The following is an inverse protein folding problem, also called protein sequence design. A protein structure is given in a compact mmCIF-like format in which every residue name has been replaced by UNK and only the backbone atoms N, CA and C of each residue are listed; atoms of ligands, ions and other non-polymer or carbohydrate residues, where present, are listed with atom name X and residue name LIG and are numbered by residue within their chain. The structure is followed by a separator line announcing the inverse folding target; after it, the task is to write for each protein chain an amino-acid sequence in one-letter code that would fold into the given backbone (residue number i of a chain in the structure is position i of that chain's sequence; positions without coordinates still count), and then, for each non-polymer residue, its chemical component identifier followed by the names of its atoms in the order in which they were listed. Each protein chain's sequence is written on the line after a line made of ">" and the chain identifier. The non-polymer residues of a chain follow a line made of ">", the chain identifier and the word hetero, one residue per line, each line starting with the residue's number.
data_IF_298979005186
#
_entry.id   IF_298979005186
#
_cell.length_a   1.000
_cell.length_b   1.000
_cell.length_c   1.000
_cell.angle_alpha   90.00
_cell.angle_beta   90.00
_cell.angle_gamma   90.00
#
_symmetry.space_group_name_H-M   'P 1'
#
loop_
_entity.id
_entity.type
_entity.pdbx_description
1 polymer ?
#
# COMPACT_ATOMS: atom_id res chain seq x y z
N UNK A 1 17.50 4.51 -10.87
CA UNK A 1 16.76 5.18 -10.57
C UNK A 1 15.73 4.99 -11.23
N UNK A 2 14.61 4.79 -10.70
CA UNK A 2 13.16 4.74 -11.44
C UNK A 2 12.56 5.65 -11.29
N UNK A 3 11.94 6.38 -12.25
CA UNK A 3 11.00 7.66 -12.43
C UNK A 3 9.78 7.44 -12.61
N UNK A 4 8.39 8.04 -11.74
CA UNK A 4 7.11 7.90 -12.15
C UNK A 4 7.11 9.09 -13.44
N UNK A 5 6.00 8.30 -13.88
CA UNK A 5 5.89 8.46 -15.32
C UNK A 5 4.17 9.56 -14.91
N UNK A 6 4.47 10.05 -14.04
CA UNK A 6 3.01 10.71 -13.82
C UNK A 6 3.02 12.26 -13.10
N UNK A 7 4.13 12.20 -12.35
CA UNK A 7 4.35 13.01 -11.60
C UNK A 7 6.16 13.20 -11.35
N UNK A 8 6.81 14.00 -10.73
CA UNK A 8 8.74 13.98 -10.66
C UNK A 8 9.09 13.70 -10.01
N UNK A 9 8.63 12.59 -9.12
CA UNK A 9 8.89 11.83 -7.97
C UNK A 9 9.80 10.26 -8.32
N UNK A 10 11.28 10.23 -7.84
CA UNK A 10 12.14 8.93 -8.26
C UNK A 10 12.25 8.06 -7.51
N UNK A 11 12.70 6.71 -7.72
CA UNK A 11 12.48 5.91 -6.77
C UNK A 11 14.19 5.22 -6.50
N UNK A 12 14.77 4.55 -5.52
CA UNK A 12 15.46 3.69 -5.43
C UNK A 12 15.31 2.36 -6.15
N UNK A 13 14.42 2.04 -6.13
CA UNK A 13 13.62 0.37 -6.04
C UNK A 13 12.34 0.53 -6.38
N UNK A 14 12.41 -0.58 -7.85
CA UNK A 14 11.33 -0.83 -8.80
C UNK A 14 10.03 -1.37 -8.13
N UNK A 15 10.08 -2.10 -7.11
CA UNK A 15 9.22 -1.97 -6.39
C UNK A 15 8.32 -1.13 -5.86
N UNK A 16 9.37 -0.23 -4.98
CA UNK A 16 8.79 1.14 -4.72
C UNK A 16 8.56 2.18 -5.36
N UNK A 17 8.82 2.54 -7.02
CA UNK A 17 7.62 2.97 -8.13
C UNK A 17 6.74 2.21 -8.20
N UNK A 18 6.60 0.72 -8.47
CA UNK A 18 5.14 -0.16 -8.43
C UNK A 18 4.17 0.67 -7.32
N UNK A 19 4.67 0.09 -6.31
CA UNK A 19 3.87 0.51 -4.83
C UNK A 19 3.39 2.47 -4.98
N UNK A 20 4.17 3.38 -5.30
CA UNK A 20 4.09 4.42 -5.83
C UNK A 20 2.82 5.02 -6.77
N UNK A 21 2.87 4.13 -7.96
CA UNK A 21 1.96 3.86 -8.72
C UNK A 21 0.52 4.00 -8.53
N UNK A 22 -0.06 3.06 -7.33
CA UNK A 22 -1.25 2.93 -6.14
C UNK A 22 -1.95 4.75 -5.89
N UNK A 23 -1.26 5.44 -5.71
CA UNK A 23 -1.30 6.79 -5.47
C UNK A 23 -1.77 7.43 -6.46
N UNK A 24 -1.70 7.20 -7.39
CA UNK A 24 -2.49 7.69 -8.46
C UNK A 24 -3.35 7.21 -9.25
N UNK A 25 -3.40 5.81 -9.19
CA UNK A 25 -4.70 5.03 -9.84
C UNK A 25 -5.43 4.99 -8.84
N UNK A 26 -5.23 4.72 -7.14
CA UNK A 26 -6.07 4.77 -6.02
C UNK A 26 -6.39 3.37 -5.68
N UNK A 27 -5.70 2.38 -6.50
CA UNK A 27 -6.11 0.91 -6.08
C UNK A 27 -5.08 0.68 -4.86
N UNK A 28 -5.89 -0.27 -4.25
CA UNK A 28 -5.54 -0.97 -2.93
C UNK A 28 -5.88 -2.18 -2.62
N UNK A 29 -4.80 -2.96 -3.53
CA UNK A 29 -4.93 -4.53 -3.56
C UNK A 29 -5.41 -5.30 -2.12
N UNK A 30 -4.36 -4.70 -1.17
CA UNK A 30 -3.75 -5.45 0.21
C UNK A 30 -5.39 -5.06 1.20
N UNK A 31 -6.48 -5.87 1.31
CA UNK A 31 -7.92 -5.74 2.19
C UNK A 31 -7.40 -6.44 3.70
N UNK A 32 -7.60 -5.79 4.38
CA UNK A 32 -7.56 -6.19 6.03
C UNK A 32 -7.71 -7.45 6.46
N UNK A 33 -7.46 -8.96 6.67
CA UNK A 33 -8.07 -9.95 6.55
C UNK A 33 -8.84 -10.22 7.84
N UNK A 34 -9.40 -9.22 8.68
CA UNK A 34 -10.07 -9.21 9.65
C UNK A 34 -11.90 -9.38 9.31
N UNK A 35 -12.11 -9.72 9.77
CA UNK A 35 -13.69 -10.56 9.05
C UNK A 35 -15.11 -9.06 8.82
N UNK A 36 -14.96 -8.32 9.83
CA UNK A 36 -15.59 -6.98 9.70
C UNK A 36 -15.07 -5.95 9.50
N UNK A 37 -13.98 -5.78 9.09
CA UNK A 37 -13.10 -5.11 8.49
C UNK A 37 -12.81 -4.70 7.32
N UNK A 38 -13.19 -3.62 6.41
CA UNK A 38 -13.20 -3.61 4.95
C UNK A 38 -12.33 -2.40 4.69
N UNK A 39 -10.97 -1.62 5.15
CA UNK A 39 -9.77 -1.58 5.25
C UNK A 39 -8.95 -1.79 3.99
N UNK A 40 -8.70 -1.23 3.00
CA UNK A 40 -7.90 -1.82 2.10
C UNK A 40 -6.72 -0.52 1.91
N UNK A 41 -5.52 -1.35 1.59
CA UNK A 41 -4.05 -0.75 1.47
C UNK A 41 -3.01 -0.83 0.40
N UNK A 42 -2.58 0.37 0.04
CA UNK A 42 -1.82 0.40 -1.26
C UNK A 42 -0.31 -0.85 -1.00
N UNK A 43 -0.04 -0.96 0.43
CA UNK A 43 1.15 -1.51 0.78
C UNK A 43 0.67 -2.95 1.60
N UNK A 44 1.57 -3.72 2.02
CA UNK A 44 1.21 -5.26 2.43
C UNK A 44 2.12 -4.39 3.83
N UNK A 45 3.19 -4.04 4.16
CA UNK A 45 3.33 -3.99 5.25
C UNK A 45 2.49 -3.02 6.22
N UNK A 46 1.89 -1.86 5.69
CA UNK A 46 0.76 -1.04 6.43
C UNK A 46 -0.61 -1.42 6.63
N UNK A 47 -0.94 -3.05 5.97
CA UNK A 47 -2.40 -3.77 6.15
C UNK A 47 -1.81 -4.31 7.18
N UNK A 48 -0.36 -5.44 7.40
CA UNK A 48 -0.18 -6.59 8.19
C UNK A 48 -0.03 -5.76 9.79
N UNK A 49 0.38 -4.17 9.63
CA UNK A 49 0.70 -3.14 10.42
C UNK A 49 -1.10 -3.20 11.28
N UNK A 50 -1.76 -2.74 10.61
CA UNK A 50 -3.06 -2.05 10.90
C UNK A 50 -3.98 -3.41 11.46
N UNK A 51 -3.54 -4.43 10.73
CA UNK A 51 -4.32 -5.80 11.48
C UNK A 51 -4.08 -6.23 13.00
N UNK A 52 -2.64 -5.64 13.16
CA UNK A 52 -2.73 -5.55 14.88
C UNK A 52 -3.67 -5.28 15.74
N UNK A 53 -4.42 -4.38 14.97
CA UNK A 53 -5.27 -3.26 16.39
C UNK A 53 -5.87 -4.08 16.62
N UNK A 54 -6.88 -5.52 15.32
CA UNK A 54 -7.78 -5.92 16.24
C UNK A 54 -7.64 -7.56 16.34
N UNK A 55 -5.79 -7.57 16.83
CA UNK A 55 -5.73 -8.61 17.80
C UNK A 55 -4.98 -8.48 19.49
N UNK A 56 -5.30 -6.90 18.90
CA UNK A 56 -4.43 -6.45 20.40
C UNK A 56 -5.96 -6.57 21.20
N UNK A 57 -5.96 -7.60 22.50
CA UNK A 57 -6.92 -7.82 23.68
C UNK A 57 -6.49 -6.49 24.38
#
# INVERSE_FOLDING_TARGET
>A
RYACHQCTKTFSRPSSLRIHMYTHTGEKPYKCPYPSCDRRFSVQSNMRRHARVHYAL
#
